data_IF_799318329661
#
_entry.id   IF_799318329661
#
_cell.length_a   1.000
_cell.length_b   1.000
_cell.length_c   1.000
_cell.angle_alpha   90.00
_cell.angle_beta   90.00
_cell.angle_gamma   90.00
#
_symmetry.space_group_name_H-M   'P 1'
#
loop_
_entity.id
_entity.type
_entity.pdbx_description
1 polymer ?
#
# COMPACT_ATOMS: atom_id res chain seq x y z
N UNK A 1 4.28 -9.56 -26.24
CA UNK A 1 3.13 -9.63 -25.01
C UNK A 1 3.75 -8.72 -24.07
N UNK A 2 2.85 -8.01 -23.44
CA UNK A 2 3.25 -6.66 -22.41
C UNK A 2 4.42 -7.27 -21.47
N UNK A 3 4.44 -7.95 -20.99
CA UNK A 3 5.80 -8.58 -20.38
C UNK A 3 7.17 -8.86 -21.05
N UNK A 4 6.86 -8.96 -22.50
CA UNK A 4 8.04 -9.18 -23.17
C UNK A 4 8.64 -7.87 -23.88
N UNK A 5 7.83 -6.78 -23.87
CA UNK A 5 8.15 -5.17 -23.63
C UNK A 5 8.42 -4.76 -22.65
N UNK A 6 7.87 -5.15 -21.21
CA UNK A 6 8.88 -4.68 -20.18
C UNK A 6 10.25 -5.42 -20.03
N UNK A 7 10.51 -6.69 -20.33
CA UNK A 7 11.60 -7.04 -20.15
C UNK A 7 12.25 -7.21 -21.26
N UNK A 8 12.07 -6.50 -22.42
CA UNK A 8 12.97 -6.66 -23.49
C UNK A 8 13.31 -5.16 -23.45
N UNK A 9 12.46 -4.01 -23.24
CA UNK A 9 13.21 -2.73 -23.27
C UNK A 9 14.15 -2.34 -21.89
N UNK A 10 15.58 -1.63 -22.17
CA UNK A 10 16.00 -0.80 -20.99
C UNK A 10 15.53 -0.05 -20.55
N UNK A 11 14.41 0.41 -20.55
CA UNK A 11 13.70 1.54 -20.17
C UNK A 11 12.25 1.06 -19.58
N UNK A 12 11.42 -0.34 -20.02
CA UNK A 12 10.83 -1.06 -19.55
C UNK A 12 10.50 -1.07 -18.02
N UNK A 13 11.61 -1.61 -17.58
CA UNK A 13 11.18 -2.04 -16.35
C UNK A 13 11.43 -0.61 -14.98
N UNK A 14 12.55 0.05 -15.20
CA UNK A 14 13.20 1.02 -14.64
C UNK A 14 11.77 2.20 -14.87
N UNK A 15 11.14 2.03 -15.47
CA UNK A 15 9.96 2.93 -15.83
C UNK A 15 8.48 2.47 -15.05
N UNK A 16 8.38 0.93 -15.07
CA UNK A 16 7.42 0.64 -14.38
C UNK A 16 7.68 0.42 -12.91
N UNK A 17 8.97 0.25 -12.54
CA UNK A 17 9.16 0.56 -11.09
C UNK A 17 9.00 1.93 -10.85
N UNK A 18 9.49 2.95 -11.32
CA UNK A 18 9.19 4.51 -11.35
C UNK A 18 7.61 4.33 -10.54
N UNK A 19 7.03 4.01 -11.54
CA UNK A 19 4.93 4.33 -11.79
C UNK A 19 4.56 3.49 -9.87
N UNK A 20 5.29 2.18 -9.95
CA UNK A 20 5.28 1.35 -8.67
C UNK A 20 5.39 2.06 -7.36
N UNK A 21 6.51 2.83 -7.51
CA UNK A 21 6.96 4.02 -6.65
C UNK A 21 6.18 4.83 -6.16
N UNK A 22 6.09 5.05 -7.42
CA UNK A 22 4.44 6.90 -7.01
C UNK A 22 3.71 6.18 -6.52
N UNK A 23 2.86 5.20 -6.62
CA UNK A 23 1.67 4.66 -6.51
C UNK A 23 1.76 4.57 -4.86
N UNK A 24 2.94 3.31 -4.57
CA UNK A 24 3.21 3.46 -3.24
C UNK A 24 3.39 4.08 -2.33
N UNK A 25 4.36 5.67 -2.72
CA UNK A 25 4.30 6.59 -1.68
C UNK A 25 3.25 7.56 -1.54
N UNK A 26 2.21 7.78 -3.04
CA UNK A 26 1.39 7.93 -3.03
C UNK A 26 -0.18 7.18 -1.86
N UNK A 27 -0.19 5.53 -1.58
CA UNK A 27 -1.26 5.12 -0.90
C UNK A 27 -0.32 5.24 0.66
N UNK A 28 1.08 4.87 0.73
CA UNK A 28 1.50 4.97 2.26
C UNK A 28 1.35 5.99 2.75
N UNK A 29 1.66 7.46 1.92
CA UNK A 29 1.62 8.96 1.95
C UNK A 29 0.08 9.20 3.13
N UNK A 30 -1.00 9.09 2.20
CA UNK A 30 -2.22 9.12 2.62
C UNK A 30 -2.43 8.47 3.77
N UNK A 31 -2.36 7.03 3.68
CA UNK A 31 -2.48 6.39 4.90
C UNK A 31 -1.94 6.54 6.09
N UNK A 32 -0.71 7.14 6.09
CA UNK A 32 0.44 7.68 7.17
C UNK A 32 -0.55 8.73 7.88
N UNK A 33 -1.01 10.16 6.75
CA UNK A 33 -1.73 11.23 7.29
C UNK A 33 -3.07 10.63 8.27
N UNK A 34 -3.74 9.84 7.79
CA UNK A 34 -4.75 9.60 8.02
C UNK A 34 -4.13 9.17 9.33
N UNK A 35 -3.79 8.05 9.69
CA UNK A 35 -2.89 7.43 10.88
C UNK A 35 -2.79 7.98 12.08
N UNK A 36 -2.01 9.29 11.68
CA UNK A 36 -1.32 10.25 12.37
C UNK A 36 -2.35 11.24 13.32
N UNK A 37 -3.72 11.52 12.26
CA UNK A 37 -4.65 12.45 12.41
C UNK A 37 -5.72 11.38 13.80
N UNK A 38 -6.09 10.35 13.42
CA UNK A 38 -6.24 9.40 14.47
C UNK A 38 -5.71 9.28 15.90
N UNK A 39 -4.43 8.94 15.84
CA UNK A 39 -3.52 9.00 16.93
C UNK A 39 -3.40 10.61 17.46
N UNK A 40 -4.13 11.39 16.73
CA UNK A 40 -4.59 13.01 17.56
C UNK A 40 -2.54 13.60 17.74
N UNK A 41 -2.06 12.99 16.77
CA UNK A 41 -0.65 13.66 16.47
C UNK A 41 -0.93 15.15 15.73
N UNK A 42 -1.67 15.22 14.90
CA UNK A 42 -2.33 16.18 13.68
C UNK A 42 -3.62 17.17 13.95
N UNK A 43 -3.96 17.52 15.44
CA UNK A 43 -5.20 17.88 15.62
C UNK A 43 -5.75 18.78 14.69
N UNK A 44 -4.58 19.82 14.21
CA UNK A 44 -4.87 20.81 13.68
C UNK A 44 -5.81 20.41 11.97
N UNK A 45 -5.39 19.40 11.51
CA UNK A 45 -5.78 19.06 10.09
C UNK A 45 -7.20 18.04 10.76
N UNK A 46 -8.50 18.98 10.11
CA UNK A 46 -9.50 18.26 10.32
C UNK A 46 -9.69 16.66 9.67
N UNK A 47 -11.02 15.99 10.02
CA UNK A 47 -11.08 14.74 9.73
C UNK A 47 -11.88 14.89 8.46
N UNK A 48 -12.31 15.91 8.15
CA UNK A 48 -12.61 16.23 6.40
C UNK A 48 -11.40 16.53 5.05
N UNK A 49 -11.08 17.11 5.99
CA UNK A 49 -9.55 17.19 5.24
C UNK A 49 -9.01 16.01 4.43
N UNK A 50 -8.44 14.91 6.06
CA UNK A 50 -8.01 13.85 5.65
C UNK A 50 -8.88 12.79 4.47
N UNK A 51 -10.34 12.99 5.12
CA UNK A 51 -11.47 12.10 4.34
C UNK A 51 -10.82 12.85 2.99
N UNK A 52 -10.83 13.62 2.16
CA UNK A 52 -10.89 14.33 1.12
C UNK A 52 -9.52 13.60 -0.03
N UNK A 53 -8.39 12.96 0.74
CA UNK A 53 -7.33 12.05 0.55
C UNK A 53 -7.57 10.88 0.49
N UNK A 54 -8.37 10.03 0.75
CA UNK A 54 -8.27 8.71 0.60
C UNK A 54 -8.94 8.15 -0.91
N UNK A 55 -9.15 9.04 -2.00
CA UNK A 55 -9.30 8.85 -3.23
C UNK A 55 -7.95 8.90 -3.65
N UNK A 56 -7.22 9.51 -3.24
CA UNK A 56 -5.13 9.67 -3.89
C UNK A 56 -5.02 8.47 -3.43
N UNK A 57 -5.58 8.04 -2.39
CA UNK A 57 -5.32 6.66 -1.73
C UNK A 57 -5.54 5.87 -2.53
N UNK A 58 -6.28 5.65 -2.75
CA UNK A 58 -6.79 4.79 -4.18
C UNK A 58 -6.74 4.66 -5.03
N UNK A 59 -6.18 5.82 -6.01
CA UNK A 59 -5.52 5.50 -7.02
C UNK A 59 -4.37 5.38 -6.81
N UNK A 60 -3.23 5.23 -5.46
CA UNK A 60 -2.09 5.05 -5.49
C UNK A 60 -2.26 3.32 -5.14
N UNK A 61 -2.91 2.72 -4.30
CA UNK A 61 -3.36 1.25 -4.50
C UNK A 61 -3.21 0.67 -5.74
N UNK A 62 -4.79 1.24 -6.54
CA UNK A 62 -5.09 1.00 -8.15
C UNK A 62 -3.29 0.78 -9.11
N UNK A 63 -2.79 1.92 -9.09
CA UNK A 63 -1.46 2.00 -9.56
C UNK A 63 -0.40 1.06 -9.09
N UNK A 64 0.00 0.97 -7.96
CA UNK A 64 0.72 -0.09 -6.90
C UNK A 64 0.21 -1.42 -7.54
N UNK A 65 -0.83 -1.90 -7.73
CA UNK A 65 -1.35 -3.11 -7.86
C UNK A 65 -1.23 -3.57 -9.43
N UNK A 66 -1.93 -2.54 -9.90
CA UNK A 66 -1.56 -2.48 -11.86
C UNK A 66 -0.22 -2.96 -12.39
N UNK A 67 0.90 -2.00 -11.85
CA UNK A 67 2.45 -2.21 -12.05
C UNK A 67 2.67 -3.36 -11.50
N UNK A 68 2.72 -3.29 -10.58
CA UNK A 68 2.63 -5.33 -9.37
C UNK A 68 2.08 -6.20 -10.19
N UNK A 69 1.21 -6.08 -10.98
CA UNK A 69 0.83 -7.48 -12.23
C UNK A 69 1.91 -7.37 -12.92
N UNK A 70 2.04 -6.41 -13.69
CA UNK A 70 2.66 -5.67 -15.22
C UNK A 70 4.20 -6.99 -14.65
N UNK A 71 5.07 -6.65 -13.20
CA UNK A 71 5.69 -7.17 -13.14
C UNK A 71 5.81 -8.48 -12.87
N UNK A 72 5.15 -8.88 -12.48
CA UNK A 72 4.29 -10.62 -12.44
C UNK A 72 4.31 -11.13 -13.93
N UNK A 73 3.59 -10.26 -14.56
CA UNK A 73 3.40 -10.76 -16.01
C UNK A 73 5.12 -10.81 -16.84
N UNK A 74 5.87 -9.53 -16.27
CA UNK A 74 7.22 -9.68 -16.81
C UNK A 74 8.03 -10.73 -16.25
N UNK A 75 8.19 -11.24 -15.35
CA UNK A 75 8.64 -12.15 -14.77
C UNK A 75 7.95 -13.13 -14.12
N UNK A 76 6.88 -14.03 -14.67
CA UNK A 76 6.56 -14.67 -14.03
C UNK A 76 6.94 -16.15 -13.44
N UNK A 77 7.78 -16.83 -14.11
CA UNK A 77 8.60 -17.94 -13.34
C UNK A 77 9.76 -17.85 -12.10
N UNK A 78 10.36 -16.66 -12.28
CA UNK A 78 11.08 -16.39 -11.03
C UNK A 78 10.24 -15.95 -9.95
N UNK A 79 8.88 -14.96 -10.15
CA UNK A 79 8.20 -14.16 -8.87
C UNK A 79 7.45 -15.92 -8.55
N UNK A 80 7.11 -16.99 -8.92
CA UNK A 80 6.38 -18.09 -8.90
C UNK A 80 6.88 -18.67 -7.98
N UNK A 81 8.57 -18.73 -7.97
CA UNK A 81 9.70 -19.80 -7.11
C UNK A 81 10.17 -19.16 -6.05
N UNK A 82 9.96 -17.50 -5.71
CA UNK A 82 10.27 -17.09 -4.76
C UNK A 82 9.18 -17.07 -3.50
N UNK A 83 9.40 -17.71 -2.60
CA UNK A 83 8.47 -17.64 -1.42
C UNK A 83 7.87 -16.12 -0.77
N UNK A 84 8.86 -14.90 -0.64
CA UNK A 84 8.72 -13.59 0.04
C UNK A 84 7.36 -13.58 -1.15
N UNK A 85 7.17 -13.51 -2.40
CA UNK A 85 6.17 -13.14 -3.09
C UNK A 85 5.03 -13.61 -2.33
N UNK A 86 4.82 -14.78 -1.60
CA UNK A 86 4.00 -15.21 -1.15
C UNK A 86 3.60 -14.35 0.25
N UNK A 87 4.40 -14.24 1.18
CA UNK A 87 4.55 -13.90 1.97
C UNK A 87 3.67 -12.23 2.09
N UNK A 88 4.48 -11.46 0.64
CA UNK A 88 4.33 -10.46 0.73
C UNK A 88 2.68 -10.03 0.19
N UNK A 89 2.21 -10.99 -0.38
CA UNK A 89 0.74 -11.25 -0.67
C UNK A 89 0.01 -11.92 0.24
N UNK A 90 0.00 -12.00 0.72
CA UNK A 90 -0.43 -11.97 2.66
C UNK A 90 -1.00 -11.24 3.71
N UNK A 91 0.48 -10.74 3.02
CA UNK A 91 0.28 -8.80 4.03
C UNK A 91 -0.29 -7.75 3.32
N UNK A 92 -0.41 -7.99 1.96
CA UNK A 92 -1.29 -7.02 0.93
C UNK A 92 -2.98 -7.83 0.93
N UNK A 93 -3.02 -8.48 0.88
CA UNK A 93 -4.52 -8.80 1.34
C UNK A 93 -4.44 -8.43 2.89
N UNK A 94 -3.81 -8.85 3.74
CA UNK A 94 -4.79 -8.30 5.37
C UNK A 94 -4.48 -6.89 5.09
N UNK A 95 -3.32 -6.14 4.92
CA UNK A 95 -3.50 -4.47 4.74
C UNK A 95 -4.41 -4.04 4.00
N UNK A 96 -4.72 -4.53 2.66
CA UNK A 96 -6.02 -4.42 1.60
C UNK A 96 -7.24 -4.28 2.53
N UNK A 97 -7.46 -5.63 3.14
CA UNK A 97 -9.22 -5.83 3.78
C UNK A 97 -9.40 -5.26 5.01
N UNK A 98 -7.99 -4.59 5.81
CA UNK A 98 -7.78 -4.00 7.13
C UNK A 98 -8.42 -2.11 6.02
N UNK A 99 -7.34 -1.86 4.88
CA UNK A 99 -7.68 -0.91 4.64
C UNK A 99 -9.28 -0.56 4.24
N UNK A 100 -9.61 -1.15 3.25
CA UNK A 100 -11.33 -1.09 3.13
C UNK A 100 -12.52 -1.33 4.46
N UNK A 101 -12.16 -2.03 4.85
CA UNK A 101 -12.97 -2.16 6.26
C UNK A 101 -12.63 -0.23 6.80
N UNK A 102 -11.60 0.21 7.27
CA UNK A 102 -11.57 1.00 7.47
C UNK A 102 -12.04 2.43 6.45
N UNK A 103 -12.29 2.22 5.27
CA UNK A 103 -12.84 2.95 4.37
C UNK A 103 -14.73 3.05 4.44
N UNK A 104 -14.87 1.61 5.18
CA UNK A 104 -16.01 2.09 4.87
C UNK A 104 -16.92 2.12 6.38
N UNK A 105 -15.97 1.61 7.35
CA UNK A 105 -16.30 1.75 9.07
C UNK A 105 -15.96 3.18 8.97
N UNK A 106 -16.78 4.31 8.59
CA UNK A 106 -16.55 5.74 9.35
C UNK A 106 -16.92 6.59 10.50
N UNK A 107 -16.90 5.39 11.55
CA UNK A 107 -17.39 5.99 12.60
C UNK A 107 -16.18 7.18 13.03
N UNK A 108 -14.91 6.55 13.37
CA UNK A 108 -13.89 7.64 13.20
C UNK A 108 -14.85 9.27 12.62
N UNK A 109 -14.92 9.52 11.78
CA UNK A 109 -15.28 10.64 11.61
C UNK A 109 -16.72 11.16 12.40
N UNK A 110 -17.34 10.34 12.74
CA UNK A 110 -18.13 11.36 14.30
C UNK A 110 -17.56 11.33 15.20
N UNK A 111 -16.55 11.10 15.78
CA UNK A 111 -16.00 11.73 16.91
C UNK A 111 -15.64 12.91 17.13
N UNK A 112 -16.84 13.45 17.10
CA UNK A 112 -16.30 15.15 18.25
C UNK A 112 -16.35 15.43 19.05
N UNK A 113 -14.48 15.42 18.36
CA UNK A 113 -13.24 16.09 19.65
C UNK A 113 -12.04 15.64 18.55
N UNK A 114 -11.06 15.84 19.83
CA UNK A 114 -9.45 15.81 19.12
C UNK A 114 -8.76 14.25 19.12
N UNK A 115 -9.48 13.56 19.39
CA UNK A 115 -9.22 11.81 18.99
C UNK A 115 -10.27 11.07 18.96
N UNK A 116 -9.94 10.10 18.02
CA UNK A 116 -10.84 8.88 17.53
C UNK A 116 -11.15 8.01 18.55
N UNK A 117 -12.01 7.19 18.55
CA UNK A 117 -12.17 5.73 19.47
C UNK A 117 -11.12 4.89 19.26
N UNK A 118 -10.63 4.29 20.57
CA UNK A 118 -9.45 3.26 20.74
C UNK A 118 -10.11 2.35 19.48
N UNK A 119 -10.74 1.31 19.11
CA UNK A 119 -11.30 0.68 17.83
C UNK A 119 -10.79 1.22 16.97
N UNK A 120 -10.95 2.59 16.53
CA UNK A 120 -10.47 3.15 15.02
C UNK A 120 -8.90 3.41 15.38
N UNK A 121 -8.16 3.66 16.43
CA UNK A 121 -6.36 3.76 16.81
C UNK A 121 -6.46 2.59 16.06
N UNK A 122 -6.73 1.64 16.76
CA UNK A 122 -5.86 -0.12 16.90
C UNK A 122 -6.23 -0.19 15.44
N UNK A 123 -6.94 0.01 14.85
CA UNK A 123 -7.44 -0.28 13.47
C UNK A 123 -6.51 0.00 12.13
N UNK A 124 -6.25 1.67 12.49
CA UNK A 124 -4.80 2.78 11.98
C UNK A 124 -3.67 2.16 12.47
N UNK A 125 -3.25 1.81 13.45
CA UNK A 125 -2.28 1.39 13.69
C UNK A 125 -1.53 -0.06 13.58
N UNK A 126 -2.49 -1.22 13.32
CA UNK A 126 -2.39 -2.25 12.62
C UNK A 126 -2.64 -2.46 10.99
N UNK A 127 -3.06 -1.39 10.58
CA UNK A 127 -2.74 -0.77 8.99
C UNK A 127 -1.49 -0.65 8.96
N UNK A 128 -0.99 0.70 9.47
CA UNK A 128 0.31 1.16 9.15
C UNK A 128 1.70 -0.34 8.89
N UNK A 129 1.13 -0.96 10.16
CA UNK A 129 2.46 -2.04 10.40
C UNK A 129 2.19 -3.07 9.18
N UNK A 130 0.95 -3.35 8.43
CA UNK A 130 0.71 -4.50 7.74
C UNK A 130 1.58 -4.08 6.20
N UNK A 131 1.19 -2.40 6.30
CA UNK A 131 1.53 -1.77 4.94
C UNK A 131 3.30 -1.70 5.19
N UNK A 132 3.81 -1.61 6.47
CA UNK A 132 5.14 -1.76 6.43
C UNK A 132 5.72 -3.45 6.24
N UNK A 133 5.10 -3.79 6.48
CA UNK A 133 4.81 -5.63 6.34
C UNK A 133 5.04 -5.18 4.83
N UNK A 134 4.41 -4.75 3.64
CA UNK A 134 3.90 -5.21 2.53
C UNK A 134 5.70 -4.41 1.99
N UNK A 135 5.93 -3.08 2.18
CA UNK A 135 7.01 -2.26 2.02
C UNK A 135 8.53 -3.21 1.64
N UNK A 136 8.28 -4.11 3.35
CA UNK A 136 9.82 -4.45 4.16
C UNK A 136 10.00 -6.05 3.06
N UNK A 137 8.94 -6.68 2.90
CA UNK A 137 8.49 -8.40 2.15
C UNK A 137 8.80 -7.49 0.95
N UNK A 138 8.27 -6.27 -0.03
CA UNK A 138 8.27 -5.98 -1.71
C UNK A 138 9.76 -5.89 -1.67
N UNK A 139 10.13 -4.86 -0.42
CA UNK A 139 11.74 -4.57 -0.91
C UNK A 139 12.64 -5.93 -0.65
N UNK A 140 12.48 -6.88 -0.11
CA UNK A 140 13.62 -8.46 -0.14
C UNK A 140 13.40 -9.14 -0.63
N UNK A 141 12.05 -9.02 -1.95
CA UNK A 141 12.52 -9.76 -3.03
C UNK A 141 13.31 -10.32 -4.06
N UNK A 142 14.05 -9.04 -4.16
CA UNK A 142 15.16 -9.72 -5.40
C UNK A 142 16.24 -10.34 -4.49
N UNK A 143 16.51 -10.16 -2.81
CA UNK A 143 17.75 -10.49 -1.69
C UNK A 143 17.34 -11.94 -0.74
N UNK A 144 16.02 -12.06 -1.20
CA UNK A 144 15.38 -13.70 -0.41
C UNK A 144 14.89 -14.47 -1.27
N UNK A 145 15.22 -15.96 -1.03
CA UNK A 145 14.45 -16.47 -1.38
C UNK A 145 15.46 -17.27 -2.92
N UNK A 146 14.68 -17.49 -4.19
CA UNK A 146 15.27 -17.83 -5.21
C UNK A 146 15.82 -16.08 -5.92
N UNK A 147 16.97 -15.54 -5.33
CA UNK A 147 16.92 -14.21 -6.08
C UNK A 147 17.19 -14.30 -8.01
N UNK A 148 16.60 -12.79 -8.52
CA UNK A 148 16.67 -12.51 -9.72
C UNK A 148 18.05 -13.18 -10.26
#
# INVERSE_FOLDING_TARGET
TVGAFVSGSPYGWPALETLHFIGLSLLVGVLLLIYLRMAGVMQTVSFDAVDRLLPWGMLGFALNTASGMLFFAAAADQYTRNYVLYVKFAFVVLAGANTLYFTFDRTWMQAAGTSAPGRSKALAASALVLWLGVLYWGNMLPFLGTAF
#
